data_IF_252335814589
#
_entry.id   IF_252335814589
#
_cell.length_a   1.000
_cell.length_b   1.000
_cell.length_c   1.000
_cell.angle_alpha   90.00
_cell.angle_beta   90.00
_cell.angle_gamma   90.00
#
_symmetry.space_group_name_H-M   'P 1'
#
loop_
_entity.id
_entity.type
_entity.pdbx_description
1 polymer ?
#
# COMPACT_ATOMS: atom_id res chain seq x y z
N UNK A 1 -32.91 -1.47 -21.87
CA UNK A 1 -32.59 -2.59 -21.30
C UNK A 1 -30.18 -2.84 -21.56
N UNK A 2 -30.55 -2.96 -22.91
CA UNK A 2 -29.20 -3.16 -22.92
C UNK A 2 -28.24 -1.71 -22.49
N UNK A 3 -28.44 -0.11 -22.13
CA UNK A 3 -28.00 0.84 -21.92
C UNK A 3 -27.48 0.61 -20.40
N UNK A 4 -28.07 -0.04 -19.53
CA UNK A 4 -28.06 -0.33 -18.31
C UNK A 4 -26.69 -1.20 -18.10
N UNK A 5 -27.03 -2.20 -18.46
CA UNK A 5 -25.90 -3.11 -18.28
C UNK A 5 -24.98 -2.97 -19.29
N UNK A 6 -24.84 -2.06 -20.37
CA UNK A 6 -23.77 -1.63 -20.43
C UNK A 6 -22.77 -0.86 -19.36
N UNK A 7 -23.36 -0.21 -18.85
CA UNK A 7 -22.87 1.53 -18.10
C UNK A 7 -22.85 0.21 -16.31
N UNK A 8 -23.16 -0.34 -15.99
CA UNK A 8 -22.72 -1.79 -15.22
C UNK A 8 -21.42 -1.77 -15.42
N UNK A 9 -21.35 -2.59 -16.78
CA UNK A 9 -20.22 -2.96 -16.72
C UNK A 9 -19.13 -2.23 -16.81
N UNK A 10 -19.27 -0.96 -17.38
CA UNK A 10 -18.21 -0.09 -17.19
C UNK A 10 -17.80 0.42 -15.81
N UNK A 11 -18.90 0.39 -15.10
CA UNK A 11 -18.56 1.11 -13.76
C UNK A 11 -17.51 -0.26 -12.76
N UNK A 12 -17.69 -1.50 -13.31
CA UNK A 12 -16.86 -2.52 -12.87
C UNK A 12 -15.49 -2.67 -13.10
N UNK A 13 -15.07 -2.21 -15.03
CA UNK A 13 -14.22 -1.92 -15.37
C UNK A 13 -13.76 -1.05 -14.55
N UNK A 14 -13.86 -0.18 -14.44
CA UNK A 14 -13.28 1.09 -13.95
C UNK A 14 -12.58 1.00 -12.46
N UNK A 15 -13.74 0.32 -11.01
CA UNK A 15 -12.91 -0.40 -10.13
C UNK A 15 -12.53 -1.52 -10.15
N UNK A 16 -11.93 -1.82 -10.90
CA UNK A 16 -11.03 -2.56 -11.44
C UNK A 16 -9.48 -2.36 -11.71
N UNK A 17 -9.95 -1.23 -12.77
CA UNK A 17 -8.58 -0.46 -12.74
C UNK A 17 -8.02 -0.07 -11.99
N UNK A 18 -9.09 1.14 -11.30
CA UNK A 18 -8.50 1.78 -9.67
C UNK A 18 -7.70 0.45 -8.77
N UNK A 19 -8.48 -0.58 -8.57
CA UNK A 19 -7.72 -1.18 -7.53
C UNK A 19 -6.75 -2.19 -8.21
N UNK A 20 -6.10 -2.42 -9.35
CA UNK A 20 -5.11 -2.82 -10.19
C UNK A 20 -4.32 -1.65 -10.66
N UNK A 21 -4.42 -0.34 -10.57
CA UNK A 21 -3.60 0.73 -10.70
C UNK A 21 -2.71 1.00 -9.27
N UNK A 22 -3.34 0.83 -8.72
CA UNK A 22 -2.85 1.03 -7.19
C UNK A 22 -1.48 1.17 -6.49
N UNK A 23 -0.44 -0.36 -7.15
CA UNK A 23 0.62 -0.15 -6.82
C UNK A 23 1.55 1.07 -7.97
N UNK A 24 1.07 1.05 -8.74
CA UNK A 24 1.50 2.70 -9.66
C UNK A 24 1.32 3.83 -9.00
N UNK A 25 0.21 4.50 -8.35
CA UNK A 25 0.07 5.42 -7.84
C UNK A 25 0.62 5.95 -6.63
N UNK A 26 1.32 4.57 -6.09
CA UNK A 26 1.93 4.22 -5.46
C UNK A 26 3.06 5.12 -5.26
N UNK A 27 3.98 4.60 -6.29
CA UNK A 27 5.00 5.08 -7.19
C UNK A 27 5.44 6.79 -6.90
N UNK A 28 3.98 7.41 -8.32
CA UNK A 28 3.15 8.43 -8.33
C UNK A 28 3.81 9.62 -7.34
N UNK A 29 3.39 8.84 -5.96
CA UNK A 29 3.74 9.99 -5.08
C UNK A 29 2.60 9.80 -4.09
N UNK A 30 2.37 10.81 -3.08
CA UNK A 30 1.28 10.94 -1.89
C UNK A 30 0.46 11.41 -2.18
N UNK A 31 0.35 12.82 -2.91
CA UNK A 31 -0.87 13.16 -3.57
C UNK A 31 -1.65 12.49 -4.17
N UNK A 32 -0.66 11.34 -5.34
CA UNK A 32 -1.55 10.72 -6.30
C UNK A 32 -2.33 9.63 -5.70
N UNK A 33 -1.41 9.22 -4.64
CA UNK A 33 -2.03 7.99 -4.23
C UNK A 33 -3.27 8.16 -3.40
N UNK A 34 -2.99 9.59 -2.54
CA UNK A 34 -4.91 10.26 -2.05
C UNK A 34 -5.70 10.48 -2.43
N UNK A 35 -5.61 11.10 -4.15
CA UNK A 35 -6.80 11.47 -4.97
C UNK A 35 -7.27 9.98 -5.31
N UNK A 36 -6.27 9.09 -5.79
CA UNK A 36 -6.45 8.01 -5.98
C UNK A 36 -7.34 6.90 -5.09
N UNK A 37 -7.11 6.71 -4.14
CA UNK A 37 -7.72 6.49 -2.82
C UNK A 37 -9.18 6.86 -2.86
N UNK A 38 -9.54 7.88 -3.04
CA UNK A 38 -10.76 8.93 -2.72
C UNK A 38 -11.62 8.34 -3.75
N UNK A 39 -11.13 8.40 -5.13
CA UNK A 39 -11.59 8.01 -6.14
C UNK A 39 -12.23 6.62 -6.39
N UNK A 40 -11.62 5.84 -5.99
CA UNK A 40 -11.57 4.48 -5.95
C UNK A 40 -12.65 3.90 -4.54
N UNK A 41 -12.58 4.34 -3.62
CA UNK A 41 -13.52 4.57 -2.44
C UNK A 41 -14.90 5.10 -3.03
N UNK A 42 -14.81 6.84 -3.92
CA UNK A 42 -16.23 7.01 -4.04
C UNK A 42 -17.05 6.07 -5.08
N UNK A 43 -16.25 5.84 -5.90
CA UNK A 43 -16.81 5.11 -7.43
C UNK A 43 -17.30 3.72 -6.32
N UNK A 44 -17.01 3.02 -5.83
CA UNK A 44 -16.80 1.64 -4.95
C UNK A 44 -18.20 1.90 -4.57
N UNK A 45 -18.51 2.77 -3.38
CA UNK A 45 -19.68 2.98 -2.37
C UNK A 45 -20.74 3.71 -3.43
N UNK A 46 -20.46 4.17 -4.91
CA UNK A 46 -21.38 4.77 -5.50
C UNK A 46 -22.08 3.08 -6.50
N UNK A 47 -21.52 2.62 -5.94
CA UNK A 47 -21.70 0.62 -7.15
C UNK A 47 -22.03 -0.16 -6.21
N UNK A 48 -21.50 0.08 -5.00
CA UNK A 48 -22.19 -0.63 -3.75
C UNK A 48 -23.57 -0.49 -3.69
N UNK A 49 -24.24 1.31 -3.34
CA UNK A 49 -25.48 1.84 -3.13
C UNK A 49 -26.14 1.52 -4.08
N UNK A 50 -25.78 1.46 -5.62
CA UNK A 50 -27.10 1.19 -6.83
C UNK A 50 -27.02 -0.36 -6.73
N UNK A 51 -26.44 -1.36 -6.38
CA UNK A 51 -26.38 -2.46 -6.07
C UNK A 51 -27.62 -3.34 -5.61
N UNK A 52 -27.54 -2.68 -4.06
CA UNK A 52 -28.28 -2.71 -2.72
C UNK A 52 -27.40 -3.82 -2.17
N UNK A 53 -25.69 -4.19 -2.33
CA UNK A 53 -25.46 -4.82 -1.87
C UNK A 53 -25.61 -4.81 -0.14
N UNK A 54 -25.97 -5.92 0.28
CA UNK A 54 -26.07 -5.81 1.47
C UNK A 54 -24.46 -6.82 2.12
N UNK A 55 -23.90 -5.77 3.53
CA UNK A 55 -22.65 -6.09 4.25
C UNK A 55 -22.77 -6.29 5.66
N UNK A 56 -22.29 -7.56 5.86
CA UNK A 56 -22.60 -8.12 7.03
C UNK A 56 -20.95 -8.11 7.63
N UNK A 57 -20.64 -7.36 9.46
CA UNK A 57 -20.22 -7.01 9.72
C UNK A 57 -19.49 -8.71 10.23
N UNK A 58 -18.31 -8.86 10.72
CA UNK A 58 -17.48 -10.21 10.94
C UNK A 58 -16.68 -9.65 12.00
N UNK A 59 -16.09 -10.76 13.07
CA UNK A 59 -15.35 -10.10 14.14
C UNK A 59 -14.01 -9.34 13.46
N UNK A 60 -13.43 -9.39 12.49
CA UNK A 60 -12.34 -8.78 12.17
C UNK A 60 -12.50 -7.30 11.64
N UNK A 61 -14.01 -6.96 11.06
CA UNK A 61 -14.27 -5.59 10.61
C UNK A 61 -14.50 -4.98 11.72
N UNK A 62 -15.00 -5.47 13.55
CA UNK A 62 -15.10 -4.96 14.41
C UNK A 62 -13.95 -4.72 15.01
N UNK A 63 -13.11 -5.77 15.15
CA UNK A 63 -11.72 -5.64 15.43
C UNK A 63 -11.48 -4.03 14.80
N UNK A 64 -10.93 -3.82 13.86
CA UNK A 64 -10.20 -2.82 12.67
C UNK A 64 -11.01 -1.57 13.49
N UNK A 65 -12.53 -1.55 13.27
CA UNK A 65 -13.16 -0.66 13.60
C UNK A 65 -13.01 -0.08 15.44
N UNK A 66 -12.81 -0.83 16.29
CA UNK A 66 -12.24 -0.84 17.55
C UNK A 66 -11.27 -0.22 17.33
N UNK A 67 -9.95 -0.41 17.11
CA UNK A 67 -8.59 0.05 16.77
C UNK A 67 -8.64 1.38 16.02
N UNK A 68 -9.53 1.50 15.54
CA UNK A 68 -9.44 3.33 14.65
C UNK A 68 -10.43 3.83 15.90
N UNK A 69 -10.83 3.64 16.46
CA UNK A 69 -12.12 4.13 17.60
C UNK A 69 -10.84 4.71 19.19
N UNK A 70 -10.11 3.33 19.30
CA UNK A 70 -9.22 3.22 20.22
C UNK A 70 -8.09 4.16 20.02
N UNK A 71 -7.21 4.99 18.60
CA UNK A 71 -6.48 5.72 18.26
C UNK A 71 -6.90 6.95 18.40
N UNK A 72 -8.46 6.91 17.82
CA UNK A 72 -8.92 8.59 18.24
C UNK A 72 -9.19 8.79 19.25
N UNK A 73 -9.32 8.33 20.35
CA UNK A 73 -9.81 8.41 21.60
C UNK A 73 -8.25 8.45 21.92
N UNK A 74 -7.53 7.86 21.87
CA UNK A 74 -5.57 8.35 22.58
C UNK A 74 -5.30 9.58 22.08
N UNK A 75 -5.63 9.71 20.78
CA UNK A 75 -5.21 11.07 20.18
C UNK A 75 -5.64 12.09 20.89
N UNK A 76 -7.10 12.15 21.05
CA UNK A 76 -7.96 13.06 21.74
C UNK A 76 -7.63 13.30 23.00
N UNK A 77 -7.40 12.28 24.07
CA UNK A 77 -7.07 12.38 24.90
C UNK A 77 -5.38 13.09 25.58
N UNK A 78 -4.94 12.86 24.27
CA UNK A 78 -3.16 13.20 24.49
C UNK A 78 -3.28 14.85 24.32
N UNK A 79 -4.17 15.29 23.39
CA UNK A 79 -4.20 16.58 23.29
C UNK A 79 -4.56 17.17 24.20
N UNK A 80 -5.62 16.99 25.06
CA UNK A 80 -6.20 17.61 26.24
C UNK A 80 -5.48 17.53 27.48
N UNK A 81 -4.80 16.67 27.40
CA UNK A 81 -3.76 16.30 28.34
C UNK A 81 -2.32 16.38 28.13
N UNK A 82 -1.20 17.19 27.26
CA UNK A 82 0.05 16.91 26.83
C UNK A 82 1.06 16.83 28.49
N UNK A 83 0.41 16.89 29.09
CA UNK A 83 1.70 16.30 30.54
C UNK A 83 1.15 15.16 31.03
N UNK A 84 0.51 14.15 30.49
CA UNK A 84 0.06 12.84 30.83
C UNK A 84 0.75 11.75 30.50
N UNK A 85 1.44 11.58 29.42
CA UNK A 85 2.48 11.13 28.62
C UNK A 85 3.42 11.42 28.30
N UNK A 86 3.42 12.50 28.42
CA UNK A 86 4.89 13.37 27.83
C UNK A 86 5.90 13.90 29.48
N UNK A 87 6.67 12.54 29.24
CA UNK A 87 7.83 12.27 30.20
C UNK A 87 8.98 13.19 29.08
N UNK A 88 9.33 14.62 29.08
CA UNK A 88 10.16 15.41 29.06
C UNK A 88 10.00 16.38 27.27
N UNK A 89 9.92 17.43 27.35
CA UNK A 89 9.92 18.24 26.38
C UNK A 89 10.68 17.97 25.07
N UNK A 90 9.57 17.47 23.91
CA UNK A 90 10.04 17.57 22.95
C UNK A 90 9.24 19.34 22.39
N UNK A 91 10.39 19.66 22.11
CA UNK A 91 9.81 21.20 21.39
C UNK A 91 9.67 20.88 19.65
N UNK A 92 8.64 20.56 19.48
CA UNK A 92 7.92 20.17 17.64
C UNK A 92 8.45 21.82 17.76
N UNK A 93 9.69 22.25 17.05
CA UNK A 93 9.84 23.27 16.21
C UNK A 93 9.38 22.89 14.62
N UNK A 94 8.55 23.49 14.18
CA UNK A 94 8.10 23.21 12.82
C UNK A 94 6.97 24.26 12.38
N UNK A 95 7.03 24.60 11.28
CA UNK A 95 6.60 26.06 11.19
C UNK A 95 5.86 26.03 10.03
N UNK A 96 4.78 25.00 9.91
CA UNK A 96 3.92 24.85 9.02
C UNK A 96 2.62 25.39 9.70
N UNK A 97 1.37 26.46 9.09
CA UNK A 97 0.31 26.93 9.91
C UNK A 97 -0.44 25.79 10.48
N UNK A 98 -0.87 24.65 9.25
CA UNK A 98 -1.13 23.55 9.40
C UNK A 98 -0.91 22.95 9.92
N UNK A 99 0.18 22.51 11.16
CA UNK A 99 0.87 21.23 12.08
C UNK A 99 -0.96 21.07 12.60
N UNK A 100 -1.27 19.53 11.56
CA UNK A 100 -2.66 19.53 12.18
C UNK A 100 -2.21 18.95 13.35
N UNK A 101 -3.24 19.04 14.20
CA UNK A 101 -3.52 18.69 15.80
C UNK A 101 -3.49 17.33 15.38
N UNK A 102 -2.95 16.50 16.47
CA UNK A 102 -3.00 14.80 16.66
C UNK A 102 -4.06 14.36 15.94
N UNK A 103 -5.00 14.95 16.29
CA UNK A 103 -6.55 14.58 16.00
C UNK A 103 -7.23 14.73 14.82
N UNK A 104 -6.06 15.28 13.76
CA UNK A 104 -6.52 15.97 12.42
C UNK A 104 -5.73 14.58 11.57
N UNK A 105 -4.79 14.20 12.38
CA UNK A 105 -4.28 13.15 11.62
C UNK A 105 -5.05 11.49 11.90
N UNK A 106 -5.26 11.23 13.23
CA UNK A 106 -5.85 10.77 13.12
C UNK A 106 -7.36 9.93 12.60
N UNK A 107 -8.29 11.37 12.29
CA UNK A 107 -9.26 11.72 11.44
C UNK A 107 -8.97 10.94 9.96
N UNK A 108 -7.61 11.59 9.66
CA UNK A 108 -7.35 11.10 7.79
C UNK A 108 -7.32 9.62 8.15
N UNK A 109 -6.68 9.13 9.37
CA UNK A 109 -6.78 7.71 8.86
C UNK A 109 -7.74 6.40 9.15
N UNK A 110 -8.88 7.41 9.29
CA UNK A 110 -10.05 6.97 9.28
C UNK A 110 -10.68 5.90 7.50
N UNK A 111 -10.00 6.76 6.57
CA UNK A 111 -10.04 6.99 5.36
C UNK A 111 -9.97 5.38 5.02
N UNK A 112 -8.68 4.47 5.78
CA UNK A 112 -8.38 3.47 5.50
C UNK A 112 -9.07 2.38 6.47
N UNK A 113 -10.15 2.74 7.19
CA UNK A 113 -11.20 1.42 7.75
C UNK A 113 -12.00 1.65 6.42
N UNK A 114 -12.60 2.58 6.02
CA UNK A 114 -13.42 2.96 4.47
C UNK A 114 -12.76 2.29 3.56
N UNK A 115 -11.41 2.09 2.95
CA UNK A 115 -11.18 1.52 1.92
C UNK A 115 -10.85 -0.19 2.15
N UNK A 116 -10.84 -0.30 3.63
CA UNK A 116 -10.69 -2.03 3.95
C UNK A 116 -12.20 -2.56 3.82
N UNK A 117 -13.22 -1.54 4.16
CA UNK A 117 -14.68 -2.52 4.46
C UNK A 117 -14.89 -2.43 2.75
N UNK A 118 -14.68 -1.42 1.88
CA UNK A 118 -15.08 -1.30 0.62
C UNK A 118 -14.42 -2.35 -0.48
N UNK A 119 -13.30 -2.85 -0.12
CA UNK A 119 -12.42 -3.86 -0.79
C UNK A 119 -12.56 -5.39 -0.21
N UNK A 120 -13.14 -5.57 0.48
CA UNK A 120 -13.98 -6.49 1.62
C UNK A 120 -15.11 -6.92 0.66
N UNK A 121 -15.99 -5.99 0.92
CA UNK A 121 -17.41 -5.63 0.35
C UNK A 121 -17.23 -6.35 -1.59
N UNK A 122 -16.84 -5.51 -2.00
CA UNK A 122 -15.56 -5.59 -3.39
C UNK A 122 -15.70 -7.44 -3.69
N UNK A 123 -14.56 -7.73 -3.16
CA UNK A 123 -14.02 -8.85 -3.05
C UNK A 123 -15.19 -10.12 -2.73
N UNK A 124 -15.82 -9.88 -1.50
CA UNK A 124 -16.61 -11.09 -1.83
C UNK A 124 -17.86 -11.00 -2.26
N UNK A 125 -17.94 -9.78 -3.59
CA UNK A 125 -18.70 -9.86 -4.48
C UNK A 125 -18.43 -10.50 -5.63
N UNK A 126 -16.76 -11.02 -5.67
CA UNK A 126 -15.76 -11.26 -6.95
C UNK A 126 -15.91 -10.46 -7.48
N UNK A 127 -15.62 -8.96 -7.83
CA UNK A 127 -15.18 -8.14 -8.54
C UNK A 127 -14.10 -7.73 -8.85
N UNK A 128 -13.45 -7.95 -7.66
CA UNK A 128 -12.26 -7.66 -7.47
C UNK A 128 -11.45 -8.58 -8.61
N UNK A 129 -9.96 -8.43 -9.42
CA UNK A 129 -9.30 -9.31 -9.73
C UNK A 129 -8.07 -9.27 -9.59
N UNK A 130 -8.12 -9.95 -8.47
CA UNK A 130 -6.58 -10.31 -7.68
C UNK A 130 -5.24 -10.55 -8.29
N UNK A 131 -5.50 -11.15 -10.02
CA UNK A 131 -4.32 -11.91 -10.69
C UNK A 131 -4.26 -10.62 -11.41
N UNK A 132 -4.87 -9.82 -11.75
CA UNK A 132 -4.22 -8.27 -12.42
C UNK A 132 -3.27 -7.76 -10.90
N UNK A 133 -4.18 -7.20 -10.08
CA UNK A 133 -3.45 -6.17 -9.01
C UNK A 133 -1.76 -6.84 -9.02
N UNK A 134 -1.89 -8.72 -8.97
CA UNK A 134 -0.71 -8.73 -8.40
C UNK A 134 0.30 -9.28 -9.96
N UNK A 135 -0.37 -8.85 -11.52
CA UNK A 135 0.61 -8.53 -12.04
C UNK A 135 1.35 -7.24 -12.29
N UNK A 136 0.47 -6.23 -11.81
CA UNK A 136 0.68 -5.18 -11.35
C UNK A 136 1.88 -4.64 -10.81
N UNK A 137 1.49 -5.73 -9.74
CA UNK A 137 2.65 -5.37 -8.19
C UNK A 137 3.66 -5.85 -8.83
N UNK A 138 4.14 -7.40 -9.46
CA UNK A 138 4.90 -7.71 -10.34
C UNK A 138 5.73 -6.86 -11.19
N UNK A 139 5.51 -5.98 -11.45
CA UNK A 139 5.83 -5.15 -12.34
C UNK A 139 6.34 -3.53 -11.60
N UNK A 140 5.64 -3.30 -10.98
CA UNK A 140 5.87 -2.23 -10.25
C UNK A 140 7.19 -2.82 -8.89
N UNK A 141 7.12 -3.77 -8.53
CA UNK A 141 7.84 -3.76 -7.62
C UNK A 141 9.31 -4.51 -7.94
N UNK A 142 9.50 -4.95 -9.32
CA UNK A 142 10.87 -5.51 -10.21
C UNK A 142 11.54 -3.87 -10.88
N UNK A 143 10.07 -3.04 -11.41
CA UNK A 143 10.90 -1.66 -11.68
C UNK A 143 11.62 -1.07 -10.44
N UNK A 144 11.03 -0.68 -9.69
CA UNK A 144 11.65 -0.08 -8.11
C UNK A 144 12.83 -0.88 -7.67
N UNK A 145 13.17 -2.38 -7.60
CA UNK A 145 14.07 -3.19 -7.21
C UNK A 145 15.17 -2.54 -8.31
N UNK A 146 14.89 -2.66 -9.28
CA UNK A 146 16.05 -2.30 -10.29
C UNK A 146 16.53 -1.05 -10.50
N UNK A 147 15.42 -0.26 -9.58
CA UNK A 147 15.82 1.47 -10.10
C UNK A 147 16.63 1.61 -8.96
N UNK A 148 16.36 1.13 -7.50
CA UNK A 148 17.02 1.15 -6.19
C UNK A 148 18.42 0.57 -6.73
N UNK A 149 18.76 -0.82 -7.43
CA UNK A 149 20.01 -1.26 -7.48
C UNK A 149 20.82 0.10 -8.62
N UNK A 150 20.29 0.48 -9.76
CA UNK A 150 20.63 1.18 -10.75
C UNK A 150 21.21 2.25 -9.94
N UNK A 151 20.32 3.00 -9.12
CA UNK A 151 20.89 4.08 -7.99
C UNK A 151 22.08 3.79 -7.34
N UNK A 152 22.03 2.73 -6.77
CA UNK A 152 23.40 2.09 -5.96
C UNK A 152 24.80 2.09 -6.54
N UNK A 153 24.11 1.82 -7.82
CA UNK A 153 25.73 1.80 -8.53
C UNK A 153 25.92 2.82 -9.74
N UNK A 154 25.03 3.87 -9.45
CA UNK A 154 25.33 4.88 -10.45
C UNK A 154 25.18 6.54 -9.53
N UNK A 155 24.91 6.54 -8.01
CA UNK A 155 25.15 7.45 -7.20
C UNK A 155 23.10 8.31 -7.81
N UNK A 156 23.01 8.02 -8.45
CA UNK A 156 21.39 8.49 -8.94
C UNK A 156 20.77 7.82 -9.32
N UNK A 157 19.07 7.93 -9.61
CA UNK A 157 18.20 7.05 -9.94
C UNK A 157 17.92 6.89 -11.43
N UNK A 158 16.76 6.43 -12.08
CA UNK A 158 16.62 7.07 -13.86
C UNK A 158 16.17 8.01 -13.47
N UNK A 159 15.59 8.96 -12.84
CA UNK A 159 14.76 9.97 -13.04
C UNK A 159 16.02 11.15 -12.30
N UNK A 160 17.18 11.00 -12.35
CA UNK A 160 18.31 11.36 -11.56
C UNK A 160 18.31 12.47 -10.40
N UNK A 161 17.75 11.15 -9.71
CA UNK A 161 17.12 12.02 -8.28
C UNK A 161 18.36 11.18 -7.54
N UNK A 162 19.25 11.94 -6.24
CA UNK A 162 20.18 11.61 -5.90
C UNK A 162 20.06 10.37 -4.85
N UNK A 163 20.58 9.29 -4.39
CA UNK A 163 20.55 8.78 -2.97
C UNK A 163 20.88 9.33 -1.74
N UNK A 164 20.02 9.36 -0.80
CA UNK A 164 20.40 9.82 0.75
C UNK A 164 22.16 9.30 1.14
N UNK A 165 22.85 10.45 1.99
CA UNK A 165 23.44 9.33 2.29
C UNK A 165 23.18 7.58 3.04
N UNK A 166 23.77 6.46 2.74
CA UNK A 166 23.30 5.28 3.26
C UNK A 166 21.95 4.90 2.79
N UNK A 167 21.17 5.54 1.96
CA UNK A 167 20.01 4.70 1.54
C UNK A 167 20.07 5.13 0.02
N UNK A 168 19.54 4.31 -0.86
CA UNK A 168 18.47 4.58 -1.79
C UNK A 168 17.14 4.52 -2.05
N UNK A 169 16.47 5.61 -2.60
CA UNK A 169 15.02 5.62 -2.38
C UNK A 169 14.44 5.50 -3.76
N UNK A 170 15.68 4.81 -4.65
CA UNK A 170 15.21 4.64 -6.35
C UNK A 170 13.79 5.89 -6.54
N UNK A 171 12.85 5.32 -7.49
CA UNK A 171 11.97 6.13 -7.45
C UNK A 171 10.93 7.63 -7.06
N UNK A 172 11.59 7.09 -5.65
CA UNK A 172 10.95 8.00 -4.60
C UNK A 172 11.54 9.33 -4.28
N UNK A 173 12.52 9.96 -4.91
CA UNK A 173 13.11 11.25 -4.72
C UNK A 173 13.67 10.89 -3.38
N UNK A 174 13.40 12.24 -2.85
CA UNK A 174 13.75 12.24 -0.99
C UNK A 174 13.03 11.40 -0.30
N UNK A 175 12.12 10.67 -0.76
CA UNK A 175 11.58 10.01 0.09
C UNK A 175 12.19 8.81 0.23
N UNK A 176 12.18 8.11 1.67
CA UNK A 176 13.20 6.80 2.21
C UNK A 176 11.81 6.08 2.18
N UNK A 177 10.82 5.66 1.23
CA UNK A 177 9.77 4.77 1.45
C UNK A 177 10.19 3.40 0.36
N UNK A 178 10.94 3.16 -0.30
CA UNK A 178 11.26 2.30 -1.10
C UNK A 178 11.36 1.15 -0.85
N UNK A 179 11.97 0.92 0.61
CA UNK A 179 12.33 -0.35 1.57
C UNK A 179 10.90 -0.68 1.28
N UNK A 180 9.92 0.19 2.14
CA UNK A 180 8.79 -0.11 2.52
C UNK A 180 8.19 -0.84 1.42
N UNK A 181 8.03 0.23 0.30
CA UNK A 181 6.98 -0.37 -1.01
C UNK A 181 7.62 -1.77 -1.33
N UNK A 182 8.86 -1.76 -1.27
CA UNK A 182 9.03 -3.16 -1.33
C UNK A 182 8.92 -4.36 -0.65
N UNK A 183 8.85 -4.52 0.34
CA UNK A 183 8.57 -4.87 1.09
C UNK A 183 7.09 -5.68 1.33
N UNK A 184 6.49 -4.67 1.03
CA UNK A 184 4.25 -4.87 0.88
C UNK A 184 4.29 -5.61 -0.48
N UNK A 185 4.71 -5.08 -1.86
CA UNK A 185 4.30 -5.26 -3.00
C UNK A 185 5.34 -6.56 -3.50
N UNK A 186 6.41 -6.59 -2.92
CA UNK A 186 7.28 -7.90 -3.42
C UNK A 186 6.39 -9.46 -3.10
N UNK A 187 5.53 -9.56 -1.76
CA UNK A 187 4.56 -10.82 -1.45
C UNK A 187 3.69 -10.73 -2.64
N UNK A 188 3.22 -9.42 -3.17
CA UNK A 188 1.99 -9.41 -4.13
C UNK A 188 2.55 -9.95 -5.34
N UNK A 189 3.81 -9.60 -5.68
CA UNK A 189 4.29 -10.35 -6.34
C UNK A 189 4.93 -11.56 -6.87
N UNK A 190 5.00 -12.08 -5.23
CA UNK A 190 5.47 -13.51 -5.49
C UNK A 190 4.07 -14.46 -5.77
N UNK A 191 3.36 -14.02 -4.87
CA UNK A 191 1.58 -14.79 -4.94
C UNK A 191 1.51 -14.28 -6.35
N UNK A 192 1.66 -13.54 -7.34
CA UNK A 192 1.48 -13.06 -8.76
C UNK A 192 2.18 -13.95 -9.52
N UNK A 193 2.98 -14.05 -9.19
CA UNK A 193 3.98 -15.37 -9.96
C UNK A 193 4.02 -16.79 -9.56
N UNK A 194 3.71 -16.70 -8.55
CA UNK A 194 2.91 -18.07 -8.06
C UNK A 194 1.77 -18.54 -8.52
N UNK A 195 0.81 -17.60 -8.68
CA UNK A 195 -0.75 -18.06 -9.24
C UNK A 195 -0.72 -17.57 -10.94
N UNK A 196 0.47 -17.03 -11.84
CA UNK A 196 -0.03 -17.04 -13.43
C UNK A 196 1.05 -18.01 -13.81
N UNK A 197 2.15 -18.13 -13.42
CA UNK A 197 3.28 -18.56 -13.68
C UNK A 197 3.23 -19.91 -13.62
N UNK A 198 3.13 -21.50 -14.51
CA UNK A 198 1.98 -22.78 -14.31
C UNK A 198 3.74 -23.48 -15.19
N UNK A 199 4.77 -22.90 -15.83
CA UNK A 199 5.70 -23.84 -16.20
C UNK A 199 6.85 -24.51 -15.36
N UNK A 200 7.63 -25.27 -16.42
CA UNK A 200 8.60 -26.04 -16.00
C UNK A 200 9.86 -25.73 -15.03
N UNK A 201 9.97 -24.08 -15.69
CA UNK A 201 11.12 -23.15 -14.86
C UNK A 201 10.56 -22.76 -13.83
N UNK A 202 9.57 -22.38 -13.33
CA UNK A 202 8.81 -21.77 -12.11
C UNK A 202 9.64 -21.44 -10.99
N UNK A 203 9.94 -22.24 -10.49
CA UNK A 203 10.82 -22.39 -9.46
C UNK A 203 12.03 -21.52 -9.25
N UNK A 204 12.74 -21.37 -10.82
CA UNK A 204 14.28 -20.90 -10.98
C UNK A 204 13.51 -19.14 -11.10
N UNK A 205 12.46 -18.94 -11.92
CA UNK A 205 12.58 -17.43 -11.85
C UNK A 205 11.89 -17.29 -10.72
N UNK A 206 10.86 -17.54 -10.07
CA UNK A 206 10.73 -17.77 -8.32
C UNK A 206 11.93 -17.10 -7.64
N UNK A 207 12.63 -17.96 -7.50
CA UNK A 207 13.96 -17.75 -6.92
C UNK A 207 14.97 -16.22 -6.99
N UNK A 208 14.81 -16.10 -8.60
CA UNK A 208 14.92 -15.09 -9.28
C UNK A 208 14.39 -13.41 -8.54
N UNK A 209 13.30 -13.85 -8.66
CA UNK A 209 12.39 -12.60 -8.15
C UNK A 209 12.69 -12.31 -6.65
N UNK A 210 12.34 -13.52 -5.80
CA UNK A 210 12.79 -13.17 -4.70
C UNK A 210 14.38 -12.57 -3.96
N UNK A 211 15.17 -13.31 -4.80
CA UNK A 211 16.62 -12.41 -4.84
C UNK A 211 17.05 -11.18 -5.00
N UNK A 212 16.04 -10.75 -6.59
CA UNK A 212 16.10 -9.31 -7.00
C UNK A 212 15.56 -8.28 -5.57
N UNK A 213 14.67 -8.65 -5.24
CA UNK A 213 13.83 -7.83 -4.64
C UNK A 213 14.52 -7.95 -3.16
N UNK A 214 14.73 -8.93 -2.38
CA UNK A 214 15.96 -9.45 -1.52
C UNK A 214 16.91 -8.28 -1.11
N UNK A 215 18.14 -8.23 -2.68
CA UNK A 215 19.09 -7.74 -2.62
C UNK A 215 18.68 -6.12 -2.76
N UNK A 216 17.55 -5.71 -3.45
CA UNK A 216 17.14 -4.11 -3.53
C UNK A 216 16.45 -3.91 -2.52
N UNK A 217 16.10 -4.42 -1.42
CA UNK A 217 15.95 -4.37 0.08
C UNK A 217 16.89 -3.89 0.86
N UNK A 218 17.73 -4.31 0.62
CA UNK A 218 19.54 -4.66 1.66
C UNK A 218 20.08 -3.42 1.39
N UNK A 219 20.17 -2.93 -0.29
CA UNK A 219 20.85 -1.87 -0.89
C UNK A 219 20.09 -0.50 -0.28
N UNK A 220 18.88 -0.64 0.10
CA UNK A 220 17.78 0.20 0.12
C UNK A 220 17.71 1.11 1.52
N UNK A 221 18.68 0.48 2.12
CA UNK A 221 18.68 0.66 3.70
C UNK A 221 18.13 0.82 4.67
N UNK A 222 17.30 -0.04 4.45
CA UNK A 222 15.87 0.23 5.50
C UNK A 222 15.89 -1.56 5.69
N UNK A 223 16.38 -1.38 7.48
CA UNK A 223 16.26 -2.60 7.99
C UNK A 223 15.07 -3.23 8.23
N UNK A 224 14.29 -2.74 8.74
CA UNK A 224 12.88 -2.99 9.49
C UNK A 224 12.26 -3.59 8.07
N UNK A 225 11.88 -3.12 6.55
CA UNK A 225 11.26 -4.10 5.58
C UNK A 225 12.13 -5.12 5.18
N UNK A 226 13.29 -5.18 5.67
CA UNK A 226 14.05 -6.20 5.19
C UNK A 226 13.92 -7.46 6.08
N UNK A 227 14.06 -6.90 7.24
CA UNK A 227 14.19 -8.06 8.37
C UNK A 227 12.41 -8.95 8.09
N UNK A 228 11.30 -7.58 8.00
CA UNK A 228 10.01 -8.19 7.78
C UNK A 228 9.95 -9.17 6.11
N UNK A 229 10.59 -8.42 5.11
CA UNK A 229 10.66 -9.09 4.07
C UNK A 229 10.90 -11.24 4.42
N UNK A 230 12.12 -11.10 5.16
CA UNK A 230 12.92 -12.79 5.85
C UNK A 230 11.98 -13.43 6.19
N UNK A 231 11.15 -12.59 7.37
CA UNK A 231 10.09 -13.10 8.24
C UNK A 231 9.01 -13.86 7.45
N UNK A 232 8.56 -12.94 6.49
CA UNK A 232 7.01 -13.58 5.53
C UNK A 232 7.56 -14.37 4.49
N UNK A 233 9.12 -14.56 4.25
CA UNK A 233 9.35 -15.31 3.54
C UNK A 233 9.79 -16.69 4.06
N UNK A 234 10.02 -16.72 5.14
CA UNK A 234 10.31 -17.68 6.04
C UNK A 234 8.98 -18.27 6.72
N UNK A 235 7.76 -17.24 7.27
CA UNK A 235 6.63 -18.12 6.76
C UNK A 235 6.07 -18.71 5.65
N UNK A 236 6.00 -18.50 4.57
CA UNK A 236 5.98 -18.98 3.20
C UNK A 236 6.16 -20.17 2.84
N UNK A 237 7.52 -20.61 3.70
CA UNK A 237 8.03 -21.82 3.69
C UNK A 237 7.22 -23.05 4.50
N UNK A 238 6.67 -22.43 5.47
CA UNK A 238 6.10 -22.81 6.51
C UNK A 238 4.95 -23.29 6.74
N UNK A 239 3.66 -22.96 5.43
CA UNK A 239 2.40 -23.47 5.34
C UNK A 239 2.89 -23.94 4.27
#
# INVERSE_FOLDING_TARGET
MINLKNQKLNQIKLIQILFCTFPISFIAGNLLLSIHLVIFVISSIFYIKKENITFKLEIAHWLLIIFFIYTFLITTIQFQAPGFLQGKNINWVGSWPFESKPIFKSFILIRYLILALVVHVLFTQKILDLKKLFLVSLICSSFVSLDVIFQYYNGVDIFNFKGAVDRNSGPFGDENIAGSFLQKFSFLSIFGFLALYNKKHKNIFLIFIIVLHAYALLISGNRMPLILFFLGIFLLFII
#
